data_IF_362542702807
#
_entry.id   IF_362542702807
#
_cell.length_a   1.000
_cell.length_b   1.000
_cell.length_c   1.000
_cell.angle_alpha   90.00
_cell.angle_beta   90.00
_cell.angle_gamma   90.00
#
_symmetry.space_group_name_H-M   'P 1'
#
loop_
_entity.id
_entity.type
_entity.pdbx_description
1 polymer ?
#
# COMPACT_ATOMS: atom_id res chain seq x y z
N UNK A 1 -36.59 40.31 -44.88
CA UNK A 1 -36.75 39.28 -45.42
C UNK A 1 -36.32 38.04 -45.08
N UNK A 2 -36.85 37.92 -43.76
CA UNK A 2 -35.58 36.46 -43.12
C UNK A 2 -37.05 35.60 -43.73
N UNK A 3 -36.34 34.67 -44.07
CA UNK A 3 -36.59 32.92 -44.68
C UNK A 3 -35.79 32.14 -44.65
N UNK A 4 -35.47 31.72 -43.03
CA UNK A 4 -35.63 30.29 -43.20
C UNK A 4 -34.91 29.25 -43.96
N UNK A 5 -33.57 29.73 -43.58
CA UNK A 5 -32.38 28.37 -43.70
C UNK A 5 -32.37 27.22 -42.37
N UNK A 6 -33.19 26.39 -41.76
CA UNK A 6 -32.59 25.34 -40.98
C UNK A 6 -33.52 24.14 -40.33
N UNK A 7 -33.87 23.57 -41.67
CA UNK A 7 -34.69 22.01 -41.43
C UNK A 7 -34.29 20.93 -41.92
N UNK A 8 -33.33 20.56 -41.99
CA UNK A 8 -32.86 19.39 -42.51
C UNK A 8 -31.28 18.90 -42.48
N UNK A 9 -30.92 19.69 -40.76
CA UNK A 9 -29.66 19.02 -40.28
C UNK A 9 -29.78 17.84 -39.70
N UNK A 10 -30.78 17.20 -38.68
CA UNK A 10 -30.90 16.38 -37.90
C UNK A 10 -31.74 15.15 -38.78
N UNK A 11 -30.63 14.55 -39.44
CA UNK A 11 -31.48 12.85 -40.35
C UNK A 11 -30.94 12.15 -38.87
N UNK A 12 -31.80 10.99 -38.55
CA UNK A 12 -32.00 10.38 -38.10
C UNK A 12 -30.39 9.48 -37.64
N UNK A 13 -29.92 9.37 -38.85
CA UNK A 13 -28.43 8.97 -38.74
C UNK A 13 -27.45 9.58 -37.49
N UNK A 14 -27.44 10.99 -37.83
CA UNK A 14 -26.99 12.27 -37.06
C UNK A 14 -27.23 11.83 -35.16
N UNK A 15 -28.72 11.74 -35.45
CA UNK A 15 -29.39 11.50 -33.87
C UNK A 15 -28.51 10.43 -32.98
N UNK A 16 -28.56 9.30 -34.17
CA UNK A 16 -27.50 8.32 -33.49
C UNK A 16 -26.44 8.12 -33.20
N UNK A 17 -25.61 9.18 -33.65
CA UNK A 17 -23.92 8.95 -33.42
C UNK A 17 -24.23 10.35 -32.19
N UNK A 18 -24.96 11.24 -32.24
CA UNK A 18 -25.19 11.75 -31.07
C UNK A 18 -24.98 11.44 -29.63
N UNK A 19 -26.23 10.20 -29.96
CA UNK A 19 -26.38 9.07 -29.09
C UNK A 19 -25.39 8.22 -28.45
N UNK A 20 -24.76 7.73 -29.54
CA UNK A 20 -23.30 7.25 -29.23
C UNK A 20 -22.52 7.75 -28.71
N UNK A 21 -22.31 9.27 -29.37
CA UNK A 21 -21.45 10.08 -28.15
C UNK A 21 -21.22 10.21 -26.97
N UNK A 22 -22.94 10.66 -26.07
CA UNK A 22 -23.53 10.65 -25.00
C UNK A 22 -23.02 9.16 -24.22
N UNK A 23 -23.55 8.11 -25.01
CA UNK A 23 -23.22 6.96 -24.18
C UNK A 23 -21.81 6.38 -23.96
N UNK A 24 -20.53 6.57 -25.02
CA UNK A 24 -19.48 6.57 -25.08
C UNK A 24 -18.81 7.50 -23.91
N UNK A 25 -19.45 8.33 -23.57
CA UNK A 25 -18.71 9.67 -22.47
C UNK A 25 -19.40 9.19 -21.35
N UNK A 26 -20.48 8.32 -21.39
CA UNK A 26 -20.87 7.84 -19.85
C UNK A 26 -20.11 6.56 -19.55
N UNK A 27 -19.95 5.76 -20.54
CA UNK A 27 -19.41 4.43 -20.43
C UNK A 27 -18.12 4.87 -19.79
N UNK A 28 -17.02 5.66 -20.37
CA UNK A 28 -16.03 6.37 -19.78
C UNK A 28 -15.57 7.12 -18.02
N UNK A 29 -16.78 7.39 -17.96
CA UNK A 29 -17.50 7.92 -16.71
C UNK A 29 -17.45 7.00 -15.65
N UNK A 30 -18.04 5.69 -16.20
CA UNK A 30 -18.17 4.69 -15.58
C UNK A 30 -17.47 4.01 -15.01
N UNK A 31 -16.47 3.76 -15.79
CA UNK A 31 -14.53 3.13 -15.92
C UNK A 31 -14.22 3.57 -14.87
N UNK A 32 -14.03 5.04 -15.34
CA UNK A 32 -12.82 5.61 -14.40
C UNK A 32 -13.16 5.95 -12.84
N UNK A 33 -15.10 5.41 -12.05
CA UNK A 33 -15.60 5.11 -11.41
C UNK A 33 -15.19 4.24 -10.71
N UNK A 34 -15.33 2.99 -11.56
CA UNK A 34 -14.57 1.37 -11.05
C UNK A 34 -13.91 1.10 -10.59
N UNK A 35 -12.60 1.66 -11.59
CA UNK A 35 -11.18 1.48 -11.57
C UNK A 35 -10.52 2.17 -10.66
N UNK A 36 -10.99 3.46 -10.30
CA UNK A 36 -10.76 4.27 -8.93
C UNK A 36 -11.24 2.89 -7.70
N UNK A 37 -12.63 2.67 -7.47
CA UNK A 37 -13.01 1.88 -6.61
C UNK A 37 -11.93 1.01 -6.62
N UNK A 38 -11.43 0.10 -7.67
CA UNK A 38 -10.79 -0.86 -7.74
C UNK A 38 -9.51 -0.93 -7.06
N UNK A 39 -8.69 0.83 -7.67
CA UNK A 39 -7.16 0.99 -6.92
C UNK A 39 -7.60 1.30 -5.33
N UNK A 40 -8.47 1.51 -4.86
CA UNK A 40 -8.58 1.91 -3.69
C UNK A 40 -8.70 0.35 -2.47
N UNK A 41 -9.38 -0.38 -3.06
CA UNK A 41 -9.37 -1.66 -2.61
C UNK A 41 -7.53 -2.37 -2.70
N UNK A 42 -7.16 -2.21 -3.51
CA UNK A 42 -5.50 -2.54 -3.71
C UNK A 42 -4.84 -2.27 -2.92
N UNK A 43 -5.02 -0.86 -2.73
CA UNK A 43 -3.95 -0.20 -1.75
C UNK A 43 -4.10 -0.50 -0.75
N UNK A 44 -6.06 -0.80 -0.30
CA UNK A 44 -6.01 -1.56 0.89
C UNK A 44 -5.11 -2.56 1.40
N UNK A 45 -5.43 -3.34 0.59
CA UNK A 45 -4.64 -4.97 0.81
C UNK A 45 -3.17 -4.56 0.58
N UNK A 46 -2.33 -3.86 0.14
CA UNK A 46 -1.56 -3.50 0.03
C UNK A 46 -1.03 -3.35 1.46
N UNK A 47 -1.73 -2.34 1.79
CA UNK A 47 -1.01 -1.70 2.89
C UNK A 47 -1.20 -2.77 4.52
N UNK A 48 -2.60 -3.32 4.24
CA UNK A 48 -2.84 -4.71 5.25
C UNK A 48 -1.97 -5.55 5.70
N UNK A 49 -1.74 -6.24 3.92
CA UNK A 49 -0.63 -7.35 3.92
C UNK A 49 0.73 -7.18 3.61
N UNK A 50 1.07 -5.49 3.73
CA UNK A 50 2.46 -5.13 3.40
C UNK A 50 2.71 -5.81 2.12
N UNK A 51 2.06 -5.66 0.92
CA UNK A 51 2.92 -6.66 0.03
C UNK A 51 3.89 -5.50 -0.49
N UNK A 52 4.68 -5.71 -1.61
CA UNK A 52 5.22 -4.77 -1.97
C UNK A 52 5.20 -4.95 -3.90
N UNK A 53 5.49 -3.84 -4.67
CA UNK A 53 5.70 -3.55 -5.73
C UNK A 53 6.05 -4.95 -6.41
N UNK A 54 7.43 -5.34 -5.93
CA UNK A 54 8.39 -6.35 -6.37
C UNK A 54 7.49 -8.14 -6.37
N UNK A 55 7.03 -7.90 -5.52
CA UNK A 55 6.04 -9.26 -5.34
C UNK A 55 4.61 -9.00 -6.47
N UNK A 56 4.46 -8.05 -6.59
CA UNK A 56 2.90 -8.16 -7.53
C UNK A 56 3.94 -8.19 -8.88
N UNK A 57 4.75 -8.20 -8.78
CA UNK A 57 6.31 -8.96 -10.09
C UNK A 57 6.42 -7.23 -11.05
N UNK A 58 6.41 -5.70 -10.23
CA UNK A 58 6.87 -4.62 -11.23
C UNK A 58 8.25 -4.93 -10.34
N UNK A 59 9.22 -5.12 -11.20
CA UNK A 59 10.67 -5.10 -11.05
C UNK A 59 11.58 -3.67 -11.58
N UNK A 60 10.48 -2.61 -12.61
CA UNK A 60 11.46 -1.65 -12.65
C UNK A 60 11.21 -0.56 -11.80
N UNK A 61 10.87 -0.56 -10.50
CA UNK A 61 9.87 0.63 -9.87
C UNK A 61 11.08 0.74 -9.01
N UNK A 62 11.22 1.55 -8.36
CA UNK A 62 12.71 1.45 -7.21
C UNK A 62 11.72 1.50 -5.74
N UNK A 63 12.59 0.72 -5.02
CA UNK A 63 12.38 -0.04 -4.05
C UNK A 63 11.43 1.22 -2.95
N UNK A 64 10.77 0.72 -2.31
CA UNK A 64 9.71 1.67 -1.39
C UNK A 64 9.67 1.35 -0.47
N UNK A 65 11.08 0.87 0.20
CA UNK A 65 11.06 0.05 1.56
C UNK A 65 10.24 -0.23 2.10
N UNK A 66 9.30 -0.78 2.18
CA UNK A 66 8.10 -1.84 2.54
C UNK A 66 8.79 -3.21 2.68
N UNK A 67 9.27 -3.76 1.51
CA UNK A 67 10.66 -4.84 1.76
C UNK A 67 11.09 -4.93 2.63
N UNK A 68 12.17 -3.53 2.92
CA UNK A 68 12.95 -4.15 4.38
C UNK A 68 11.97 -3.71 5.60
N UNK A 69 10.71 -3.46 5.63
CA UNK A 69 10.10 -3.47 6.93
C UNK A 69 9.34 -4.56 6.90
N UNK A 70 9.34 -5.44 6.10
CA UNK A 70 8.45 -6.84 6.03
C UNK A 70 10.12 -7.71 6.38
N UNK A 71 11.00 -7.47 5.30
CA UNK A 71 12.52 -8.25 5.97
C UNK A 71 13.01 -7.55 7.81
N UNK A 72 11.96 -6.91 8.46
CA UNK A 72 12.13 -6.61 10.01
C UNK A 72 12.12 -7.51 10.73
N UNK A 73 11.96 -8.60 10.36
CA UNK A 73 12.10 -9.97 10.80
C UNK A 73 13.41 -10.13 11.57
N UNK A 74 13.98 -8.96 11.69
CA UNK A 74 15.30 -9.30 12.47
C UNK A 74 15.26 -9.67 14.04
N UNK A 75 16.11 -10.33 14.53
CA UNK A 75 16.43 -10.80 16.23
C UNK A 75 16.74 -9.61 16.77
N UNK A 76 15.69 -9.15 17.09
CA UNK A 76 15.63 -7.72 17.54
C UNK A 76 15.59 -8.56 19.29
N UNK A 77 17.13 -7.70 20.18
CA UNK A 77 16.67 -8.19 21.47
C UNK A 77 16.45 -6.97 22.51
N UNK A 78 15.61 -7.36 23.70
CA UNK A 78 15.67 -5.69 24.74
C UNK A 78 15.36 -5.81 25.77
N UNK A 79 16.38 -4.89 26.08
CA UNK A 79 15.70 -5.06 27.86
C UNK A 79 14.88 -4.05 28.93
N UNK A 80 14.93 -4.28 30.09
CA UNK A 80 13.57 -3.87 30.56
C UNK A 80 13.51 -1.86 30.49
N UNK A 81 14.52 -1.79 30.12
CA UNK A 81 15.20 0.05 30.22
C UNK A 81 14.75 0.14 28.63
N UNK A 82 14.15 -0.33 27.87
CA UNK A 82 13.73 -0.06 26.18
C UNK A 82 15.12 0.27 25.38
N UNK A 83 16.13 -0.04 25.52
CA UNK A 83 17.25 -0.31 24.64
C UNK A 83 17.03 -1.11 24.04
N UNK A 84 17.20 -1.36 22.79
CA UNK A 84 16.98 -2.75 21.24
C UNK A 84 18.52 -2.77 20.93
N UNK A 85 18.51 -3.89 20.26
CA UNK A 85 19.72 -4.31 19.45
C UNK A 85 19.63 -5.11 18.42
N UNK A 86 19.55 -5.27 17.19
CA UNK A 86 19.20 -5.61 15.95
C UNK A 86 19.74 -7.38 15.87
N UNK A 87 20.71 -7.43 16.70
CA UNK A 87 21.33 -8.91 16.99
C UNK A 87 22.75 -8.74 15.63
N UNK A 88 22.97 -7.28 15.03
CA UNK A 88 23.62 -7.51 13.69
C UNK A 88 24.76 -6.37 14.64
N UNK A 89 26.12 -6.42 14.44
CA UNK A 89 27.49 -5.85 14.74
C UNK A 89 27.67 -5.89 16.02
N UNK A 90 27.81 -4.84 16.61
CA UNK A 90 28.80 -4.82 18.38
C UNK A 90 27.78 -5.08 19.20
N UNK A 91 27.75 -6.07 19.64
CA UNK A 91 27.32 -6.42 21.14
C UNK A 91 26.81 -4.58 22.02
N UNK A 92 25.60 -4.33 22.50
CA UNK A 92 25.73 -3.48 23.29
C UNK A 92 26.10 -3.28 24.88
N UNK A 93 26.71 -2.67 25.87
CA UNK A 93 26.97 -2.37 26.88
C UNK A 93 25.86 -3.63 27.90
N UNK A 94 24.92 -3.10 27.87
CA UNK A 94 23.73 -3.73 28.34
C UNK A 94 23.57 -5.14 28.54
N UNK A 95 23.69 -5.92 27.05
CA UNK A 95 23.50 -7.56 26.81
C UNK A 95 24.87 -8.06 27.16
N UNK A 96 26.03 -7.04 27.15
CA UNK A 96 27.06 -7.91 27.88
C UNK A 96 26.89 -7.95 29.46
N UNK A 97 26.74 -6.85 29.81
CA UNK A 97 26.57 -7.04 31.47
C UNK A 97 25.48 -8.22 31.97
N UNK A 98 24.66 -8.34 30.80
CA UNK A 98 23.32 -9.04 31.18
C UNK A 98 24.32 -11.00 30.95
N UNK A 99 24.82 -11.04 30.28
CA UNK A 99 25.09 -12.28 29.81
C UNK A 99 26.55 -12.73 30.59
N UNK A 100 26.71 -11.75 31.35
CA UNK A 100 28.29 -12.13 32.47
C UNK A 100 27.41 -12.28 33.75
N UNK A 101 26.22 -11.75 33.79
CA UNK A 101 25.23 -11.71 34.84
C UNK A 101 24.58 -13.43 35.15
N UNK A 102 24.72 -13.98 34.24
CA UNK A 102 24.18 -14.91 34.27
C UNK A 102 22.88 -15.47 33.15
N UNK A 103 22.45 -14.56 32.32
CA UNK A 103 21.13 -14.11 32.02
C UNK A 103 21.45 -15.02 30.18
N UNK A 104 20.70 -15.23 29.58
CA UNK A 104 20.49 -15.77 28.81
C UNK A 104 20.43 -14.75 27.22
N UNK A 105 20.97 -14.63 26.26
CA UNK A 105 20.61 -13.99 25.64
C UNK A 105 18.80 -14.05 24.83
N UNK A 106 18.80 -15.42 24.66
CA UNK A 106 17.24 -15.77 24.41
C UNK A 106 16.57 -14.86 24.92
N UNK A 107 16.79 -14.73 26.52
CA UNK A 107 15.67 -13.92 27.70
C UNK A 107 15.18 -12.50 27.09
N UNK A 108 16.12 -11.88 26.10
CA UNK A 108 15.88 -10.81 25.66
C UNK A 108 15.50 -10.38 24.33
N UNK A 109 15.27 -11.66 23.83
CA UNK A 109 14.50 -12.08 22.69
C UNK A 109 13.20 -11.30 22.65
N UNK A 110 12.85 -10.20 21.16
CA UNK A 110 11.98 -9.74 21.18
C UNK A 110 10.81 -10.69 20.65
N UNK A 111 9.94 -11.74 20.68
CA UNK A 111 9.09 -12.56 20.26
C UNK A 111 8.12 -11.13 19.81
N UNK A 112 7.50 -11.43 18.23
CA UNK A 112 6.70 -11.07 17.75
C UNK A 112 5.72 -12.38 17.92
N UNK A 113 4.89 -12.26 19.16
CA UNK A 113 4.42 -12.93 19.40
C UNK A 113 2.81 -11.92 19.00
N UNK A 114 2.32 -12.68 17.75
CA UNK A 114 1.26 -12.26 17.36
C UNK A 114 -0.17 -11.07 17.74
N UNK A 115 0.12 -10.92 18.80
CA UNK A 115 -0.78 -10.06 19.68
C UNK A 115 -0.51 -8.74 20.16
N UNK A 116 -0.50 -7.67 18.82
CA UNK A 116 -0.79 -6.25 19.22
C UNK A 116 -0.50 -5.81 18.09
N UNK A 117 -1.69 -6.20 17.12
CA UNK A 117 -2.17 -5.38 15.96
C UNK A 117 -2.56 -4.01 16.37
N UNK A 118 -1.96 -3.09 17.07
CA UNK A 118 -2.24 -1.88 17.21
C UNK A 118 -2.33 -1.12 16.20
N UNK A 119 -3.73 -0.51 15.57
CA UNK A 119 -3.74 0.26 14.36
C UNK A 119 -3.04 1.29 14.45
N UNK A 120 -2.31 1.44 13.44
CA UNK A 120 -1.72 2.67 13.45
C UNK A 120 -2.52 3.93 12.83
N UNK A 121 -3.35 4.63 13.86
CA UNK A 121 -4.25 5.36 13.44
C UNK A 121 -3.15 6.44 13.05
N UNK A 122 -3.53 6.85 11.75
CA UNK A 122 -2.95 7.75 11.28
C UNK A 122 -3.79 8.84 10.62
N UNK A 123 -3.97 9.82 10.49
CA UNK A 123 -4.63 11.44 10.36
C UNK A 123 -4.63 11.28 8.91
#
# INVERSE_FOLDING_TARGET
>A
MNMETNSHTTSPYIQLIEQIAVLQQEAKRLREQEVQSVIESIQKQITYYNITLQELGYTNVPDDGLARRNSSKGVYYRNEEGQTWSGVGRQPRWLKEALLNGMKKEDFLVKDTEEEIIPLKNI
#
